data_IF_586204125331
#
_entry.id   IF_586204125331
#
_cell.length_a   1.000
_cell.length_b   1.000
_cell.length_c   1.000
_cell.angle_alpha   90.00
_cell.angle_beta   90.00
_cell.angle_gamma   90.00
#
_symmetry.space_group_name_H-M   'P 1'
#
loop_
_entity.id
_entity.type
_entity.pdbx_description
1 polymer ?
#
# COMPACT_ATOMS: atom_id res chain seq x y z
N UNK A 1 17.87 34.43 -3.86
CA UNK A 1 18.39 34.29 -4.52
C UNK A 1 17.92 32.57 -4.44
N UNK A 2 19.49 31.59 -4.25
CA UNK A 2 18.61 30.55 -4.30
C UNK A 2 18.52 30.09 -2.97
N UNK A 3 18.89 30.98 -2.11
CA UNK A 3 18.54 30.35 -0.58
C UNK A 3 16.84 30.27 -0.22
N UNK A 4 16.33 31.02 -1.37
CA UNK A 4 14.45 30.78 -1.21
C UNK A 4 14.40 29.26 -1.56
N UNK A 5 15.11 29.17 -2.57
CA UNK A 5 14.63 27.59 -2.70
C UNK A 5 15.29 26.71 -2.22
N UNK A 6 16.48 26.84 -1.65
CA UNK A 6 16.68 26.08 -0.46
C UNK A 6 15.73 25.72 0.80
N UNK A 7 15.13 26.85 1.11
CA UNK A 7 14.46 26.83 2.14
C UNK A 7 12.56 26.57 1.70
N UNK A 8 12.66 26.41 0.37
CA UNK A 8 11.08 25.93 -0.21
C UNK A 8 11.07 24.88 -0.74
N UNK A 9 12.99 24.03 0.16
CA UNK A 9 12.37 22.78 0.12
C UNK A 9 11.10 21.75 0.40
N UNK A 10 10.46 21.19 -0.78
CA UNK A 10 9.13 20.93 -0.83
C UNK A 10 8.67 19.43 0.11
N UNK A 11 8.46 19.71 1.21
CA UNK A 11 8.75 18.54 2.08
C UNK A 11 7.64 17.24 1.76
N UNK A 12 8.58 16.24 0.99
CA UNK A 12 7.63 15.23 0.04
C UNK A 12 7.97 14.02 1.30
N UNK A 13 6.73 13.42 0.77
CA UNK A 13 6.33 12.14 1.62
C UNK A 13 7.47 10.72 0.65
N UNK A 14 8.00 10.19 1.50
CA UNK A 14 8.71 8.92 1.24
C UNK A 14 8.25 8.31 -0.05
N UNK A 15 9.24 8.24 -1.02
CA UNK A 15 8.47 6.88 -1.76
C UNK A 15 9.44 5.68 -1.86
N UNK A 16 8.98 4.76 -2.51
CA UNK A 16 9.49 3.49 -2.77
C UNK A 16 10.05 3.65 -4.04
N UNK A 17 11.15 2.77 -3.76
CA UNK A 17 12.08 2.92 -5.09
C UNK A 17 11.31 2.13 -6.29
N UNK A 18 11.50 2.42 -7.64
CA UNK A 18 10.38 1.63 -8.42
C UNK A 18 11.76 1.00 -9.49
N UNK A 19 12.55 1.27 -8.97
CA UNK A 19 13.40 -0.20 -10.12
C UNK A 19 13.48 -1.53 -9.35
N UNK A 20 12.95 -1.97 -8.09
CA UNK A 20 13.46 -3.29 -7.90
C UNK A 20 12.84 -3.94 -8.06
N UNK A 21 13.36 -4.76 -7.99
CA UNK A 21 12.96 -6.60 -8.92
C UNK A 21 11.80 -7.23 -8.67
N UNK A 22 11.82 -6.69 -6.89
CA UNK A 22 10.27 -7.70 -6.75
C UNK A 22 9.19 -6.84 -6.47
N UNK A 23 9.15 -5.05 -6.66
CA UNK A 23 8.02 -4.54 -6.81
C UNK A 23 7.92 -3.45 -7.83
N UNK A 24 8.82 -3.29 -8.28
CA UNK A 24 8.85 -2.66 -9.78
C UNK A 24 7.50 -2.69 -10.02
N UNK A 25 7.48 -3.94 -10.59
CA UNK A 25 6.46 -4.03 -11.43
C UNK A 25 4.72 -3.73 -11.05
N UNK A 26 4.84 -4.22 -9.36
CA UNK A 26 3.71 -3.58 -8.54
C UNK A 26 3.79 -2.19 -9.00
N UNK A 27 4.62 -1.09 -8.75
CA UNK A 27 4.73 0.08 -8.83
C UNK A 27 4.38 0.87 -9.96
N UNK A 28 4.76 0.22 -11.35
CA UNK A 28 4.64 0.54 -12.37
C UNK A 28 2.68 0.24 -13.07
N UNK A 29 2.18 -0.81 -11.86
CA UNK A 29 0.81 -0.89 -12.43
C UNK A 29 0.14 -0.02 -11.92
N UNK A 30 0.89 0.93 -10.53
CA UNK A 30 -0.06 1.60 -10.13
C UNK A 30 -0.56 3.01 -10.52
N UNK A 31 0.74 2.97 -11.21
CA UNK A 31 0.68 4.39 -12.55
C UNK A 31 -0.22 4.05 -13.46
N UNK A 32 -0.83 3.22 -13.43
CA UNK A 32 -1.84 2.78 -14.67
C UNK A 32 -3.23 2.66 -13.76
N UNK A 33 -3.27 2.96 -12.34
CA UNK A 33 -4.48 2.98 -11.33
C UNK A 33 -4.80 1.30 -11.18
N UNK A 34 -3.71 0.13 -11.27
CA UNK A 34 -3.90 -0.92 -10.77
C UNK A 34 -3.79 -1.14 -9.72
N UNK A 35 -4.16 -2.15 -9.37
CA UNK A 35 -3.53 -3.08 -8.23
C UNK A 35 -3.35 -4.34 -8.44
N UNK A 36 -2.28 -4.94 -8.42
CA UNK A 36 -2.04 -5.89 -8.72
C UNK A 36 -1.40 -6.80 -7.38
N UNK A 37 -1.50 -8.14 -7.82
CA UNK A 37 -1.58 -9.52 -6.59
C UNK A 37 -0.50 -10.68 -7.55
N UNK A 38 -0.07 -11.11 -6.68
CA UNK A 38 0.53 -12.43 -7.48
C UNK A 38 -0.03 -13.74 -6.58
N UNK A 39 -0.18 -15.07 -7.54
CA UNK A 39 -0.96 -16.16 -7.49
C UNK A 39 -0.02 -16.98 -8.24
N UNK A 40 0.52 -17.89 -6.97
CA UNK A 40 1.33 -19.52 -7.78
C UNK A 40 0.58 -19.77 -8.76
N UNK A 41 1.38 -20.48 -9.67
CA UNK A 41 0.21 -21.23 -10.93
C UNK A 41 0.09 -22.69 -10.70
N UNK A 42 1.12 -23.11 -9.84
CA UNK A 42 1.33 -24.41 -9.12
C UNK A 42 0.10 -24.45 -8.05
N UNK A 43 0.83 -23.82 -7.23
CA UNK A 43 -0.46 -24.51 -6.13
C UNK A 43 -1.66 -23.36 -5.26
N UNK A 44 -1.65 -22.35 -6.43
CA UNK A 44 -2.97 -21.46 -6.72
C UNK A 44 -2.97 -20.66 -5.18
N UNK A 45 -1.84 -20.50 -4.57
CA UNK A 45 -1.50 -19.88 -3.55
C UNK A 45 -1.46 -18.26 -3.57
N UNK A 46 -1.98 -17.48 -2.88
CA UNK A 46 -1.93 -15.51 -3.27
C UNK A 46 -0.99 -15.30 -2.52
N UNK A 47 0.11 -14.86 -2.98
CA UNK A 47 1.03 -13.78 -2.51
C UNK A 47 1.23 -12.20 -2.95
N UNK A 48 0.88 -11.81 -1.62
CA UNK A 48 1.45 -10.31 -1.35
C UNK A 48 2.51 -10.12 -0.50
N UNK A 49 3.14 -8.78 -0.65
CA UNK A 49 4.39 -7.98 -1.16
C UNK A 49 4.78 -9.22 -2.14
N UNK A 50 5.24 -8.41 -3.33
CA UNK A 50 5.63 -8.99 -4.25
C UNK A 50 7.00 -9.68 -3.91
N UNK A 51 6.92 -11.06 -4.80
CA UNK A 51 8.27 -11.49 -5.01
C UNK A 51 8.41 -12.02 -6.58
N UNK A 52 9.93 -12.41 -5.88
CA UNK A 52 10.49 -13.50 -7.66
C UNK A 52 9.70 -14.52 -7.81
N UNK A 53 9.43 -15.40 -6.43
CA UNK A 53 9.31 -16.75 -6.42
C UNK A 53 8.54 -16.91 -5.62
N UNK A 54 7.82 -18.48 -5.37
CA UNK A 54 6.32 -19.03 -5.01
C UNK A 54 7.06 -19.15 -3.46
N UNK A 55 6.26 -18.48 -2.45
CA UNK A 55 6.96 -19.35 -0.97
C UNK A 55 6.04 -20.46 -0.74
N UNK A 56 5.03 -21.20 -1.60
CA UNK A 56 4.54 -22.27 -1.06
C UNK A 56 5.07 -23.50 -2.18
N UNK A 57 6.02 -23.29 -2.94
CA UNK A 57 6.17 -24.33 -3.73
C UNK A 57 7.69 -23.41 -4.76
N UNK A 58 8.77 -24.53 -4.58
CA UNK A 58 10.61 -24.52 -5.23
C UNK A 58 10.22 -23.93 -6.54
N UNK A 59 8.95 -24.74 -7.35
CA UNK A 59 9.33 -24.70 -8.92
C UNK A 59 8.16 -23.61 -9.18
N UNK A 60 7.39 -22.64 -8.02
CA UNK A 60 6.07 -22.70 -8.41
C UNK A 60 6.08 -21.29 -9.17
N UNK A 61 5.66 -20.87 -10.44
CA UNK A 61 5.66 -19.65 -11.33
C UNK A 61 4.72 -18.52 -10.44
N UNK A 62 5.04 -17.78 -10.65
CA UNK A 62 4.55 -16.34 -10.11
C UNK A 62 3.61 -15.68 -11.32
N UNK A 63 1.78 -15.65 -11.26
CA UNK A 63 1.10 -15.00 -12.25
C UNK A 63 0.73 -13.60 -11.37
N UNK A 64 0.85 -12.44 -12.36
CA UNK A 64 0.34 -11.20 -12.00
C UNK A 64 -0.82 -11.05 -12.07
N UNK A 65 -1.76 -11.10 -11.10
CA UNK A 65 -3.20 -10.86 -11.12
C UNK A 65 -3.76 -9.25 -10.95
N UNK A 66 -4.77 -8.60 -11.60
CA UNK A 66 -5.31 -7.52 -11.38
C UNK A 66 -6.42 -7.16 -10.57
N UNK A 67 -6.03 -6.98 -9.06
CA UNK A 67 -7.36 -6.64 -8.09
C UNK A 67 -8.52 -5.68 -8.31
N UNK A 68 -9.74 -6.42 -7.63
CA UNK A 68 -10.88 -4.70 -8.27
C UNK A 68 -11.13 -3.95 -7.43
N UNK A 69 -9.96 -3.81 -6.04
CA UNK A 69 -9.74 -3.17 -5.53
C UNK A 69 -10.44 -2.99 -4.27
N UNK A 70 -11.10 -3.79 -4.04
CA UNK A 70 -12.40 -3.99 -3.08
C UNK A 70 -11.40 -4.44 -2.12
N UNK A 71 -12.68 -4.29 -0.77
CA UNK A 71 -12.00 -5.09 0.52
C UNK A 71 -12.81 -4.96 1.87
N UNK A 72 -12.00 -5.54 2.75
CA UNK A 72 -12.91 -4.85 4.26
C UNK A 72 -11.66 -4.71 4.73
N UNK A 73 -11.98 -3.70 5.70
CA UNK A 73 -11.25 -3.43 6.94
C UNK A 73 -11.36 -4.25 8.29
N UNK A 74 -9.96 -5.03 7.86
CA UNK A 74 -9.36 -5.84 8.82
C UNK A 74 -9.24 -5.59 10.55
N UNK A 75 -8.33 -4.42 10.43
CA UNK A 75 -8.28 -3.54 11.67
C UNK A 75 -7.27 -2.34 11.16
N UNK A 76 -7.39 -1.27 12.37
CA UNK A 76 -6.94 0.09 11.81
C UNK A 76 -6.64 0.51 13.12
N UNK A 77 -6.02 1.83 13.27
CA UNK A 77 -5.97 2.68 14.04
C UNK A 77 -5.00 3.98 13.31
N UNK A 78 -5.91 4.91 14.62
CA UNK A 78 -5.80 6.41 14.16
C UNK A 78 -4.32 6.84 14.75
N UNK A 79 -3.55 7.70 13.39
CA UNK A 79 -2.37 8.20 13.74
C UNK A 79 -2.42 9.07 14.27
N UNK A 80 -2.07 10.36 15.12
CA UNK A 80 -2.49 11.23 16.04
C UNK A 80 -0.93 11.92 15.97
N UNK A 81 0.42 11.77 16.14
CA UNK A 81 1.10 12.07 16.29
C UNK A 81 2.08 11.64 14.88
N UNK A 82 3.00 12.10 14.25
CA UNK A 82 3.86 11.55 13.32
C UNK A 82 5.47 12.68 13.33
N UNK A 83 6.58 11.99 13.86
CA UNK A 83 7.78 12.48 13.66
C UNK A 83 7.89 12.92 12.38
N UNK A 84 7.93 12.35 11.17
CA UNK A 84 8.22 12.42 10.03
C UNK A 84 7.40 13.70 9.67
N UNK A 85 8.26 14.96 8.60
CA UNK A 85 7.68 16.34 8.23
C UNK A 85 6.21 16.30 7.42
N UNK A 86 6.76 15.15 6.73
CA UNK A 86 5.29 15.30 5.56
C UNK A 86 4.48 14.36 6.37
N UNK A 87 4.24 13.51 7.28
CA UNK A 87 2.98 12.79 8.23
C UNK A 87 2.80 13.74 9.09
N UNK A 88 3.64 15.11 9.57
CA UNK A 88 3.07 15.82 10.97
C UNK A 88 2.14 16.45 10.43
N UNK A 89 1.56 16.87 8.99
CA UNK A 89 1.10 18.28 9.01
C UNK A 89 -0.04 17.36 8.49
N UNK A 90 -0.48 16.03 8.49
CA UNK A 90 -1.58 14.98 7.93
C UNK A 90 -2.15 14.64 8.98
N UNK A 91 -1.50 14.32 10.08
CA UNK A 91 -2.08 13.66 11.04
C UNK A 91 -3.60 14.33 11.67
N UNK A 92 -4.85 14.49 12.35
CA UNK A 92 -4.60 12.67 12.37
C UNK A 92 -5.39 12.01 11.06
N UNK A 93 -4.46 10.60 10.96
CA UNK A 93 -4.68 9.60 9.84
C UNK A 93 -5.11 8.46 9.76
N UNK A 94 -5.50 8.09 9.23
CA UNK A 94 -5.91 6.14 9.67
C UNK A 94 -5.24 5.50 8.82
N UNK A 95 -4.35 4.24 9.60
CA UNK A 95 -3.67 3.32 9.00
C UNK A 95 -4.10 2.19 9.49
N UNK A 96 -4.93 1.37 7.96
CA UNK A 96 -5.55 0.34 8.13
C UNK A 96 -4.91 -0.81 7.16
N UNK A 97 -5.16 -2.43 8.12
CA UNK A 97 -4.87 -3.24 7.15
C UNK A 97 -6.19 -3.73 7.17
N UNK A 98 -6.18 -3.98 5.13
CA UNK A 98 -7.30 -3.67 4.82
C UNK A 98 -7.51 -5.34 3.81
N UNK A 99 -8.44 -6.31 4.09
CA UNK A 99 -8.40 -7.72 3.71
C UNK A 99 -8.65 -7.33 1.99
N UNK A 100 -7.99 -7.58 0.85
CA UNK A 100 -8.46 -7.71 -0.64
C UNK A 100 -9.92 -8.98 -0.63
N UNK A 101 -10.74 -8.54 -1.67
CA UNK A 101 -11.67 -9.68 -2.02
C UNK A 101 -11.13 -10.92 -2.52
N UNK A 102 -9.76 -10.67 -2.78
CA UNK A 102 -9.01 -11.81 -3.96
C UNK A 102 -7.83 -12.34 -2.89
N UNK A 103 -8.07 -12.30 -1.10
CA UNK A 103 -7.30 -12.49 -0.47
C UNK A 103 -6.20 -11.81 0.22
N UNK A 104 -5.75 -11.21 -0.34
CA UNK A 104 -4.41 -10.29 0.30
C UNK A 104 -5.18 -9.57 0.93
N UNK A 105 -3.56 -9.22 2.15
CA UNK A 105 -4.01 -8.08 3.32
C UNK A 105 -2.64 -7.48 3.07
N UNK A 106 -3.07 -6.42 3.08
CA UNK A 106 -2.09 -4.91 2.90
C UNK A 106 -2.24 -3.81 3.96
N UNK A 107 -1.25 -3.58 4.14
CA UNK A 107 -1.21 -2.00 5.19
C UNK A 107 -1.63 -0.62 4.50
N UNK A 108 -2.64 0.50 4.59
CA UNK A 108 -2.49 1.64 3.71
C UNK A 108 -3.10 2.63 4.76
N UNK A 109 -3.84 3.42 3.54
CA UNK A 109 -3.89 4.66 4.76
C UNK A 109 -5.69 4.71 4.18
N UNK A 110 -6.45 5.03 5.02
CA UNK A 110 -8.03 5.06 4.10
C UNK A 110 -8.26 6.81 4.44
N UNK A 111 -8.48 6.95 3.49
CA UNK A 111 -8.79 8.41 3.08
C UNK A 111 -10.60 8.56 2.28
N UNK A 112 -10.83 10.14 2.18
CA UNK A 112 -12.38 10.23 2.22
C UNK A 112 -13.37 10.18 2.73
N UNK A 113 -12.32 9.91 4.21
CA UNK A 113 -13.10 9.89 5.56
C UNK A 113 -13.35 11.58 6.23
N UNK A 114 -14.44 11.75 6.85
CA UNK A 114 -14.68 13.35 7.25
C UNK A 114 -14.37 13.56 8.66
N UNK A 115 -14.19 12.36 9.41
CA UNK A 115 -13.98 11.97 10.90
C UNK A 115 -12.99 10.73 11.32
N UNK A 116 -11.90 10.54 11.53
CA UNK A 116 -11.15 9.63 11.29
C UNK A 116 -11.48 8.89 12.79
N UNK A 117 -12.28 9.38 13.40
CA UNK A 117 -12.60 8.96 14.86
C UNK A 117 -13.80 7.82 14.99
N UNK A 118 -14.55 8.67 14.27
CA UNK A 118 -16.12 8.05 14.15
C UNK A 118 -16.60 7.30 12.81
N UNK A 119 -15.88 7.49 11.66
CA UNK A 119 -16.53 7.05 10.33
C UNK A 119 -15.68 5.70 10.39
N UNK A 120 -14.66 5.19 11.50
CA UNK A 120 -13.87 4.24 10.34
C UNK A 120 -13.84 3.06 11.61
N UNK A 121 -15.09 1.89 10.66
CA UNK A 121 -14.73 0.66 11.65
C UNK A 121 -14.03 -0.74 11.27
N UNK A 122 -13.84 -1.84 11.93
CA UNK A 122 -13.79 -2.77 11.47
C UNK A 122 -14.81 -3.29 10.52
N UNK A 123 -14.82 -4.02 9.24
CA UNK A 123 -15.62 -4.59 8.28
C UNK A 123 -16.00 -3.72 7.72
N UNK A 124 -15.57 -2.34 7.36
CA UNK A 124 -16.04 -1.42 6.87
C UNK A 124 -15.88 -1.83 5.37
#
# INVERSE_FOLDING_TARGET
MSDDKASEKTITRPLPRLNEQDTGAFWAATKKKQFTYQQCEKTGEVIWHPRRHSTGSINGELATKVSKGEGQIYSFSVVRLSYHPFFKTKAPYVVAYVDLDEGPRFLTNVVGIENSLEDVHIGQ
#
